data_IF_534444901209
#
_entry.id   IF_534444901209
#
_cell.length_a   1.000
_cell.length_b   1.000
_cell.length_c   1.000
_cell.angle_alpha   90.00
_cell.angle_beta   90.00
_cell.angle_gamma   90.00
#
_symmetry.space_group_name_H-M   'P 1'
#
loop_
_entity.id
_entity.type
_entity.pdbx_description
1 polymer ?
#
# COMPACT_ATOMS: atom_id res chain seq x y z
N UNK A 1 -11.18 8.38 31.02
CA UNK A 1 -10.98 6.89 30.29
C UNK A 1 -10.08 7.30 28.72
N UNK A 2 -8.85 7.53 28.33
CA UNK A 2 -8.58 7.80 26.89
C UNK A 2 -8.41 6.72 25.88
N UNK A 3 -9.42 6.65 25.30
CA UNK A 3 -9.18 5.74 24.39
C UNK A 3 -8.34 6.49 23.49
N UNK A 4 -7.13 5.11 23.22
CA UNK A 4 -6.15 5.59 22.41
C UNK A 4 -6.78 4.85 20.99
N UNK A 5 -7.24 5.51 19.92
CA UNK A 5 -6.76 4.90 18.50
C UNK A 5 -5.95 3.74 18.13
N UNK A 6 -6.16 2.45 18.70
CA UNK A 6 -4.79 1.85 17.73
C UNK A 6 -5.19 1.32 16.30
N UNK A 7 -5.34 2.67 15.75
CA UNK A 7 -5.46 2.29 13.98
C UNK A 7 -4.08 3.10 13.64
N UNK A 8 -2.80 2.04 13.94
CA UNK A 8 -2.02 2.02 13.52
C UNK A 8 -1.84 1.32 12.23
N UNK A 9 -0.95 1.82 11.26
CA UNK A 9 0.30 0.71 10.49
C UNK A 9 0.52 -0.05 10.33
N UNK A 10 1.06 -1.08 10.12
CA UNK A 10 2.41 -1.64 9.85
C UNK A 10 2.69 -2.12 9.08
N UNK A 11 4.20 -1.74 8.35
CA UNK A 11 5.29 -1.40 7.67
C UNK A 11 6.10 -2.81 7.85
N UNK A 12 5.66 -3.87 6.60
CA UNK A 12 6.67 -4.67 7.03
C UNK A 12 8.05 -4.76 5.82
N UNK A 13 8.92 -4.91 6.30
CA UNK A 13 9.74 -5.37 5.18
C UNK A 13 10.17 -6.65 4.42
N UNK A 14 10.63 -6.92 3.26
CA UNK A 14 10.61 -8.17 2.98
C UNK A 14 9.31 -9.26 3.43
N UNK A 15 8.28 -9.01 2.88
CA UNK A 15 6.89 -9.69 3.13
C UNK A 15 6.86 -11.11 2.43
N UNK A 16 7.31 -11.23 1.43
CA UNK A 16 7.88 -13.10 1.34
C UNK A 16 8.30 -14.05 1.88
N UNK A 17 9.61 -13.35 3.70
CA UNK A 17 9.58 -14.16 4.20
C UNK A 17 8.55 -14.84 5.40
N UNK A 18 7.06 -13.78 5.38
CA UNK A 18 6.37 -14.42 6.17
C UNK A 18 5.55 -15.56 5.75
N UNK A 19 5.33 -16.13 4.22
CA UNK A 19 4.46 -16.81 3.40
C UNK A 19 3.51 -16.78 3.80
N UNK A 20 2.49 -17.57 4.51
CA UNK A 20 1.35 -17.89 4.47
C UNK A 20 1.00 -17.24 5.86
N UNK A 21 1.26 -16.30 6.71
CA UNK A 21 1.21 -15.64 7.52
C UNK A 21 0.96 -14.15 7.17
N UNK A 22 0.70 -13.67 6.07
CA UNK A 22 0.30 -12.77 5.17
C UNK A 22 -0.64 -12.44 5.70
N UNK A 23 -1.29 -11.16 6.18
CA UNK A 23 -3.12 -10.99 6.19
C UNK A 23 -3.90 -10.39 4.87
N UNK A 24 -5.01 -11.19 5.33
CA UNK A 24 -6.33 -10.60 3.78
C UNK A 24 -6.07 -9.45 3.53
N UNK A 25 -6.28 -8.76 4.46
CA UNK A 25 -6.60 -6.68 4.25
C UNK A 25 -4.93 -6.49 4.14
N UNK A 26 -4.33 -6.39 2.74
CA UNK A 26 -2.87 -5.62 2.81
C UNK A 26 -2.79 -5.13 1.21
N UNK A 27 -1.69 -3.82 1.62
CA UNK A 27 -1.20 -3.28 0.69
C UNK A 27 0.13 -3.97 0.28
N UNK A 28 0.49 -4.49 -0.92
CA UNK A 28 1.40 -4.91 -1.45
C UNK A 28 1.91 -3.98 -2.17
N UNK A 29 3.35 -3.27 -2.03
CA UNK A 29 4.30 -2.43 -2.63
C UNK A 29 5.65 -3.32 -2.93
N UNK A 30 5.92 -3.27 -4.61
CA UNK A 30 6.74 -3.66 -4.79
C UNK A 30 7.64 -2.53 -5.72
N UNK A 31 9.14 -2.30 -5.41
CA UNK A 31 9.60 -0.81 -5.78
C UNK A 31 10.78 -1.76 -6.65
N UNK A 32 10.77 -0.93 -7.97
CA UNK A 32 12.10 -0.87 -8.92
C UNK A 32 12.53 -0.12 -9.32
N UNK A 33 13.57 -0.02 -10.14
CA UNK A 33 14.35 0.64 -10.91
C UNK A 33 13.50 1.33 -11.57
N UNK A 34 13.41 3.13 -11.92
CA UNK A 34 12.76 3.45 -13.28
C UNK A 34 13.92 3.66 -14.22
N UNK A 35 13.77 4.39 -15.37
CA UNK A 35 14.59 4.71 -16.69
C UNK A 35 15.71 5.66 -15.96
N UNK A 36 15.66 6.77 -15.30
CA UNK A 36 16.40 7.64 -14.67
C UNK A 36 17.24 6.73 -13.20
N UNK A 37 18.27 7.16 -13.24
CA UNK A 37 18.78 7.01 -11.85
C UNK A 37 18.19 7.26 -10.40
N UNK A 38 17.22 8.01 -10.48
CA UNK A 38 17.05 8.67 -9.43
C UNK A 38 15.39 7.94 -9.61
N UNK A 39 14.62 7.64 -10.63
CA UNK A 39 13.70 7.22 -10.66
C UNK A 39 13.20 5.75 -10.22
N UNK A 40 11.79 5.75 -9.82
CA UNK A 40 11.47 4.04 -9.34
C UNK A 40 9.93 4.12 -9.86
N UNK A 41 10.03 2.85 -9.92
CA UNK A 41 8.66 2.07 -10.23
C UNK A 41 8.19 1.36 -9.46
N UNK A 42 6.79 1.43 -8.76
CA UNK A 42 5.89 0.93 -7.72
C UNK A 42 4.71 0.26 -8.16
N UNK A 43 4.73 -1.21 -7.98
CA UNK A 43 3.97 -1.58 -8.49
C UNK A 43 3.14 -2.46 -7.14
N UNK A 44 1.59 -1.74 -7.56
CA UNK A 44 0.85 -1.58 -6.23
C UNK A 44 -0.11 -2.43 -6.42
N UNK A 45 -0.63 -3.62 -5.39
CA UNK A 45 -1.51 -4.56 -5.42
C UNK A 45 -2.48 -4.42 -4.04
N UNK A 46 -3.17 -4.14 -4.15
CA UNK A 46 -4.50 -4.08 -2.69
C UNK A 46 -5.18 -5.45 -2.98
N UNK A 47 -5.75 -5.84 -1.44
CA UNK A 47 -6.25 -6.67 -0.83
C UNK A 47 -7.03 -5.92 0.17
N UNK A 48 -8.34 -6.99 0.15
CA UNK A 48 -8.80 -6.40 1.34
C UNK A 48 -10.03 -4.71 1.17
N UNK A 49 -9.91 -3.94 2.16
CA UNK A 49 -10.23 -2.96 2.16
C UNK A 49 -9.12 -2.12 1.77
N UNK A 50 -8.24 -1.67 0.81
CA UNK A 50 -7.00 -1.50 0.69
C UNK A 50 -7.55 -1.40 -1.23
N UNK A 51 -8.80 -2.13 -1.93
CA UNK A 51 -8.85 -1.92 -2.93
C UNK A 51 -10.10 -0.69 -2.86
N UNK A 52 -11.21 -0.65 -2.09
CA UNK A 52 -11.96 0.50 -2.06
C UNK A 52 -11.12 1.54 -1.66
N UNK A 53 -9.77 1.80 -0.93
CA UNK A 53 -9.33 2.69 -0.36
C UNK A 53 -8.48 3.31 -1.88
N UNK A 54 -7.67 2.84 -2.72
CA UNK A 54 -7.36 2.97 -3.93
C UNK A 54 -8.38 3.96 -4.83
N UNK A 55 -9.38 3.00 -4.80
CA UNK A 55 -10.40 3.52 -5.77
C UNK A 55 -11.21 5.03 -5.36
N UNK A 56 -11.40 5.26 -4.47
CA UNK A 56 -11.81 6.70 -3.69
C UNK A 56 -10.60 7.52 -4.26
N UNK A 57 -9.58 7.54 -3.54
CA UNK A 57 -8.25 8.27 -4.02
C UNK A 57 -8.03 8.59 -5.65
N UNK A 58 -7.98 7.26 -6.40
CA UNK A 58 -7.62 7.67 -7.87
C UNK A 58 -8.24 8.60 -8.67
N UNK A 59 -9.73 8.55 -8.45
CA UNK A 59 -10.08 9.24 -9.38
C UNK A 59 -10.02 10.82 -9.09
N UNK A 60 -10.17 11.33 -7.84
CA UNK A 60 -9.63 12.80 -7.55
C UNK A 60 -8.52 13.54 -8.30
N UNK A 61 -7.79 12.73 -8.01
CA UNK A 61 -6.39 13.29 -8.53
C UNK A 61 -6.05 13.66 -9.98
N UNK A 62 -6.98 12.54 -10.87
CA UNK A 62 -6.55 12.52 -12.58
C UNK A 62 -7.70 13.89 -13.13
N UNK A 63 -8.62 14.21 -12.39
CA UNK A 63 -9.24 14.80 -13.29
C UNK A 63 -9.53 16.63 -12.49
N UNK A 64 -7.78 16.73 -11.83
CA UNK A 64 -7.85 17.72 -11.03
C UNK A 64 -6.77 18.53 -11.83
N UNK A 65 -6.87 18.82 -12.98
CA UNK A 65 -5.72 20.00 -13.62
C UNK A 65 -6.66 20.70 -14.51
#
# INVERSE_FOLDING_TARGET
MEQAYEEGVTLVEWPERMGDLLPADVLMLSFKPGLAERERKVDIIASGGWEDRLNTDMFSRILGS
#
